data_IF_721891996121
#
_entry.id   IF_721891996121
#
_cell.length_a   1.000
_cell.length_b   1.000
_cell.length_c   1.000
_cell.angle_alpha   90.00
_cell.angle_beta   90.00
_cell.angle_gamma   90.00
#
_symmetry.space_group_name_H-M   'P 1'
#
loop_
_entity.id
_entity.type
_entity.pdbx_description
1 polymer ?
#
# COMPACT_ATOMS: atom_id res chain seq x y z
N UNK A 1 -54.12 3.48 -58.43
CA UNK A 1 -53.89 3.84 -57.59
C UNK A 1 -53.16 3.01 -56.92
N UNK A 2 -51.63 3.26 -56.75
CA UNK A 2 -50.77 2.37 -56.09
C UNK A 2 -50.18 2.86 -55.16
N UNK A 3 -50.45 1.44 -53.78
CA UNK A 3 -50.12 1.59 -52.54
C UNK A 3 -48.73 1.55 -52.27
N UNK A 4 -47.62 2.58 -51.99
CA UNK A 4 -46.15 2.32 -51.30
C UNK A 4 -46.39 1.39 -50.13
N UNK A 5 -46.25 0.18 -49.65
CA UNK A 5 -45.93 -0.13 -47.86
C UNK A 5 -44.34 0.42 -48.22
N UNK A 6 -44.37 0.57 -47.62
CA UNK A 6 -42.55 1.18 -46.60
C UNK A 6 -42.59 -0.29 -45.44
N UNK A 7 -41.46 -0.62 -45.83
CA UNK A 7 -40.80 -1.36 -44.77
C UNK A 7 -39.98 -0.72 -44.33
N UNK A 8 -39.91 -0.43 -42.61
CA UNK A 8 -39.25 0.07 -41.61
C UNK A 8 -38.59 -1.61 -41.39
N UNK A 9 -37.45 -1.77 -41.45
CA UNK A 9 -36.56 -2.44 -40.85
C UNK A 9 -35.89 -2.10 -39.70
N UNK A 10 -36.28 -2.41 -38.35
CA UNK A 10 -35.55 -2.22 -37.39
C UNK A 10 -34.39 -3.16 -37.40
N UNK A 11 -33.44 -2.08 -37.15
CA UNK A 11 -32.06 -2.70 -36.86
C UNK A 11 -31.65 -3.07 -35.36
N UNK A 12 -32.46 -4.24 -34.54
CA UNK A 12 -31.63 -4.92 -33.80
C UNK A 12 -30.24 -4.53 -33.80
N UNK A 13 -29.67 -3.70 -32.96
CA UNK A 13 -28.13 -4.06 -32.53
C UNK A 13 -28.29 -4.87 -31.43
N UNK A 14 -27.71 -6.06 -31.63
CA UNK A 14 -27.15 -7.34 -30.75
C UNK A 14 -26.18 -6.61 -30.03
N UNK A 15 -26.03 -5.94 -28.87
CA UNK A 15 -24.96 -5.63 -28.30
C UNK A 15 -24.45 -7.06 -27.80
N UNK A 16 -22.83 -7.39 -28.20
CA UNK A 16 -22.14 -8.32 -28.00
C UNK A 16 -22.29 -7.95 -26.33
N UNK A 17 -22.01 -9.06 -25.77
CA UNK A 17 -21.47 -8.69 -24.30
C UNK A 17 -19.86 -8.57 -24.26
N UNK A 18 -19.70 -7.50 -23.85
CA UNK A 18 -18.26 -7.09 -23.63
C UNK A 18 -17.43 -8.09 -22.58
N UNK A 19 -16.95 -9.39 -22.59
CA UNK A 19 -16.18 -10.12 -21.68
C UNK A 19 -15.25 -9.19 -20.71
N UNK A 20 -15.80 -9.08 -19.56
CA UNK A 20 -15.22 -8.61 -18.16
C UNK A 20 -13.67 -8.98 -18.68
N UNK A 21 -13.10 -8.07 -18.82
CA UNK A 21 -11.30 -8.20 -18.11
C UNK A 21 -11.28 -9.09 -16.76
N UNK A 22 -10.50 -10.19 -16.81
CA UNK A 22 -9.94 -10.40 -15.68
C UNK A 22 -8.75 -9.86 -14.94
N UNK A 23 -8.36 -9.30 -13.83
CA UNK A 23 -7.20 -8.68 -13.44
C UNK A 23 -6.83 -9.39 -11.88
N UNK A 24 -5.80 -9.56 -11.93
CA UNK A 24 -5.07 -10.31 -10.63
C UNK A 24 -4.34 -8.90 -9.82
N UNK A 25 -4.98 -8.66 -8.55
CA UNK A 25 -4.38 -7.97 -7.62
C UNK A 25 -4.06 -8.26 -6.69
N UNK A 26 -2.63 -8.09 -6.26
CA UNK A 26 -1.86 -8.66 -4.68
C UNK A 26 -2.50 -7.67 -3.83
N UNK A 27 -2.69 -7.99 -2.58
CA UNK A 27 -1.98 -7.37 -1.45
C UNK A 27 -0.89 -6.94 -1.12
N UNK A 28 -0.12 -5.94 -0.46
CA UNK A 28 0.39 -5.82 0.42
C UNK A 28 0.50 -7.02 1.70
N UNK A 29 -0.41 -7.14 2.08
CA UNK A 29 -0.54 -7.70 3.72
C UNK A 29 -1.92 -8.25 3.13
N UNK A 30 -2.31 -8.95 5.03
CA UNK A 30 -3.23 -9.47 4.87
C UNK A 30 -4.96 -8.40 4.93
N UNK A 31 -5.79 -8.60 4.45
CA UNK A 31 -7.23 -7.71 4.04
C UNK A 31 -6.77 -6.68 5.83
N UNK A 32 -7.29 -5.47 5.38
CA UNK A 32 -7.21 -4.87 7.02
C UNK A 32 -8.02 -3.41 6.02
N UNK A 33 -7.93 -2.59 7.05
CA UNK A 33 -9.23 -1.34 6.84
C UNK A 33 -7.85 -0.15 5.71
N UNK A 34 -6.83 -0.38 5.62
CA UNK A 34 -5.85 0.39 4.85
C UNK A 34 -6.30 -0.02 3.31
N UNK A 35 -6.96 -1.25 3.29
CA UNK A 35 -7.49 -2.01 1.57
C UNK A 35 -8.68 -1.66 1.26
N UNK A 36 -9.27 -0.72 2.58
CA UNK A 36 -11.20 -0.87 2.36
C UNK A 36 -11.52 -0.24 0.93
N UNK A 37 -10.80 0.90 0.64
CA UNK A 37 -11.07 1.25 -0.99
C UNK A 37 -11.60 0.51 -2.25
N UNK A 38 -10.88 -1.02 -1.64
CA UNK A 38 -10.29 -1.57 -3.13
C UNK A 38 -11.81 -2.77 -2.57
N UNK A 39 -11.75 -3.35 -1.10
CA UNK A 39 -13.10 -3.92 -0.66
C UNK A 39 -14.81 -3.42 -0.88
N UNK A 40 -14.74 -2.14 -0.78
CA UNK A 40 -15.75 -1.07 -0.93
C UNK A 40 -16.25 -1.33 -2.82
N UNK A 41 -14.92 -0.99 -3.62
CA UNK A 41 -15.08 -1.14 -4.82
C UNK A 41 -15.76 -2.29 -5.67
N UNK A 42 -15.07 -3.45 -4.55
CA UNK A 42 -15.89 -5.09 -4.94
C UNK A 42 -17.15 -5.00 -4.60
N UNK A 43 -17.31 -4.46 -3.51
CA UNK A 43 -18.59 -5.17 -2.80
C UNK A 43 -19.71 -4.36 -3.12
N UNK A 44 -19.49 -3.04 -4.11
CA UNK A 44 -20.17 -1.89 -4.55
C UNK A 44 -20.82 -2.55 -5.86
N UNK A 45 -19.83 -3.39 -6.56
CA UNK A 45 -20.11 -3.81 -8.36
C UNK A 45 -18.79 -2.79 -8.99
N UNK A 46 -18.44 -1.72 -8.33
CA UNK A 46 -17.33 -0.66 -9.24
C UNK A 46 -16.69 -1.73 -10.26
N UNK A 47 -15.88 -2.54 -9.94
CA UNK A 47 -15.10 -2.79 -11.10
C UNK A 47 -15.93 -3.65 -12.09
N UNK A 48 -17.04 -3.93 -11.63
CA UNK A 48 -17.56 -5.00 -12.58
C UNK A 48 -18.52 -3.93 -13.74
N UNK A 49 -18.99 -2.61 -12.80
CA UNK A 49 -19.37 -1.51 -13.66
C UNK A 49 -19.22 -1.03 -14.70
N UNK A 50 -17.89 -1.00 -14.05
CA UNK A 50 -16.52 -0.95 -15.48
C UNK A 50 -15.84 -2.14 -16.59
N UNK A 51 -16.45 -2.94 -16.21
CA UNK A 51 -15.96 -4.23 -17.13
C UNK A 51 -14.88 -4.76 -16.78
N UNK A 52 -14.41 -4.86 -15.27
CA UNK A 52 -13.72 -5.65 -14.70
C UNK A 52 -14.06 -7.17 -14.17
N UNK A 53 -13.39 -7.74 -13.95
CA UNK A 53 -13.30 -8.78 -12.81
C UNK A 53 -12.25 -9.26 -11.84
N UNK A 54 -11.91 -8.64 -10.57
CA UNK A 54 -10.83 -8.18 -10.31
C UNK A 54 -10.85 -9.61 -9.09
N UNK A 55 -9.59 -10.03 -9.01
CA UNK A 55 -9.45 -11.01 -7.72
C UNK A 55 -8.52 -10.82 -6.95
N UNK A 56 -8.32 -10.33 -5.73
CA UNK A 56 -7.93 -10.23 -4.67
C UNK A 56 -7.28 -10.63 -4.09
N UNK A 57 -5.48 -11.28 -3.84
CA UNK A 57 -4.90 -12.09 -3.27
C UNK A 57 -4.25 -11.46 -2.12
N UNK A 58 -4.12 -12.33 -0.73
CA UNK A 58 -3.84 -11.84 0.13
C UNK A 58 -2.39 -12.53 -0.30
N UNK A 59 -1.21 -11.79 0.12
CA UNK A 59 0.22 -12.47 0.23
C UNK A 59 0.69 -13.23 1.00
N UNK A 60 1.35 -14.67 0.19
CA UNK A 60 2.11 -15.43 1.34
C UNK A 60 3.44 -14.95 1.72
N UNK A 61 4.30 -14.25 1.20
CA UNK A 61 5.14 -13.50 1.82
C UNK A 61 4.91 -12.11 1.13
N UNK A 62 4.85 -10.93 2.25
CA UNK A 62 4.48 -9.51 2.04
C UNK A 62 5.85 -8.84 0.55
N UNK A 63 6.65 -9.30 0.59
CA UNK A 63 7.68 -9.11 -0.34
C UNK A 63 7.29 -9.29 -1.57
N UNK A 64 6.81 -10.70 -2.37
CA UNK A 64 6.36 -11.43 -3.34
C UNK A 64 5.64 -10.18 -4.20
N UNK A 65 4.31 -9.49 -4.24
CA UNK A 65 3.84 -9.32 -4.87
C UNK A 65 3.68 -8.24 -5.89
N UNK A 66 5.02 -7.21 -5.84
CA UNK A 66 5.31 -6.21 -6.77
C UNK A 66 6.63 -7.70 -8.06
N UNK A 67 6.71 -8.34 -7.28
CA UNK A 67 7.81 -9.34 -7.94
C UNK A 67 7.18 -10.03 -8.85
N UNK A 68 5.87 -10.32 -8.39
CA UNK A 68 5.21 -11.21 -9.42
C UNK A 68 4.57 -10.63 -10.70
N UNK A 69 3.95 -9.11 -10.00
CA UNK A 69 3.89 -8.20 -11.45
C UNK A 69 5.37 -7.85 -12.22
N UNK A 70 6.04 -7.95 -11.91
CA UNK A 70 7.21 -7.60 -12.74
C UNK A 70 7.84 -8.96 -13.50
N UNK A 71 7.44 -10.01 -12.83
CA UNK A 71 7.58 -11.44 -13.76
C UNK A 71 6.27 -11.76 -14.95
N UNK A 72 5.29 -10.42 -14.44
CA UNK A 72 3.82 -11.04 -15.33
C UNK A 72 3.51 -12.12 -14.93
N UNK A 73 3.29 -12.70 -13.55
CA UNK A 73 2.22 -13.49 -13.33
C UNK A 73 1.17 -12.76 -12.17
N UNK A 74 1.17 -11.82 -12.56
CA UNK A 74 0.07 -10.63 -11.48
C UNK A 74 0.19 -9.27 -12.14
N UNK A 75 -1.12 -8.84 -12.13
CA UNK A 75 -1.39 -7.68 -13.14
C UNK A 75 -1.43 -6.77 -12.56
N UNK A 76 -1.37 -6.38 -11.08
CA UNK A 76 -1.71 -5.37 -10.44
C UNK A 76 -0.52 -5.89 -9.17
N UNK A 77 -0.25 -4.80 -8.35
CA UNK A 77 -0.01 -5.01 -6.87
C UNK A 77 0.23 -3.64 -5.99
N UNK A 78 -0.38 -4.21 -4.75
CA UNK A 78 -0.30 -2.81 -3.88
C UNK A 78 1.14 -2.65 -3.37
N UNK A 79 1.72 -1.73 -3.05
CA UNK A 79 3.11 -1.55 -2.96
C UNK A 79 3.27 -0.66 -2.29
N UNK A 80 4.64 -0.36 -2.10
CA UNK A 80 5.61 1.61 -1.48
C UNK A 80 5.88 1.89 -2.05
N UNK A 81 5.78 3.28 -1.86
CA UNK A 81 6.58 4.26 -2.50
C UNK A 81 8.35 3.99 -2.57
N UNK A 82 8.70 4.04 -1.87
CA UNK A 82 9.91 3.46 -1.16
C UNK A 82 10.60 2.44 -1.92
N UNK A 83 9.71 1.16 -2.12
CA UNK A 83 9.80 0.11 -2.59
C UNK A 83 10.17 -0.27 -4.06
N UNK A 84 9.13 0.80 -4.59
CA UNK A 84 9.35 1.21 -6.12
C UNK A 84 10.44 2.08 -6.59
N UNK A 85 11.07 2.81 -5.94
CA UNK A 85 12.63 3.80 -6.08
C UNK A 85 13.72 2.47 -6.39
N UNK A 86 13.38 1.34 -5.19
CA UNK A 86 14.36 0.46 -5.44
C UNK A 86 14.75 -0.56 -5.94
N UNK A 87 13.04 -0.80 -6.17
CA UNK A 87 13.28 -1.97 -7.42
C UNK A 87 13.08 -1.67 -8.71
N UNK A 88 12.73 -0.50 -8.62
CA UNK A 88 13.10 0.44 -10.41
C UNK A 88 15.06 0.34 -10.31
N UNK A 89 15.70 0.50 -9.51
CA UNK A 89 16.91 0.99 -9.32
C UNK A 89 17.67 -0.45 -9.45
N UNK A 90 16.99 -1.72 -9.12
CA UNK A 90 17.39 -3.24 -8.92
C UNK A 90 17.05 -3.54 -10.60
N UNK A 91 16.27 -2.27 -11.52
CA UNK A 91 16.08 -3.19 -12.68
C UNK A 91 14.34 -4.00 -13.29
N UNK A 92 13.84 -3.97 -12.29
CA UNK A 92 12.63 -4.68 -12.35
C UNK A 92 11.83 -3.22 -12.74
N UNK A 93 10.62 -3.99 -13.91
CA UNK A 93 9.33 -3.27 -14.72
C UNK A 93 8.59 -2.71 -14.44
N UNK A 94 8.87 -2.15 -12.93
CA UNK A 94 7.69 -1.65 -12.18
C UNK A 94 7.17 -0.39 -12.79
N UNK A 95 5.88 -0.02 -12.82
CA UNK A 95 5.76 1.25 -12.54
C UNK A 95 4.70 1.67 -11.74
N UNK A 96 4.17 2.87 -11.21
CA UNK A 96 3.55 3.81 -10.01
C UNK A 96 1.87 3.67 -11.30
N UNK A 97 0.81 3.01 -10.90
CA UNK A 97 -0.35 3.58 -11.37
C UNK A 97 -1.80 3.89 -10.47
N UNK A 98 -1.62 3.93 -9.29
CA UNK A 98 -1.95 5.22 -8.33
C UNK A 98 -1.64 4.86 -7.44
N UNK A 99 -2.32 5.77 -6.52
CA UNK A 99 -2.13 5.66 -4.97
C UNK A 99 -3.36 5.68 -4.02
N UNK A 100 -3.19 4.64 -3.19
CA UNK A 100 -4.17 3.84 -2.20
C UNK A 100 -4.38 5.06 -0.88
N UNK A 101 -2.74 5.17 -0.65
CA UNK A 101 -2.74 5.65 1.16
C UNK A 101 -1.83 6.68 0.59
N UNK A 102 -1.60 8.37 0.79
CA UNK A 102 -1.21 8.90 0.37
C UNK A 102 0.10 9.88 1.61
N UNK A 103 -0.25 9.25 2.71
CA UNK A 103 0.78 9.78 3.78
C UNK A 103 0.92 8.59 4.61
N UNK A 104 2.74 8.40 5.32
CA UNK A 104 3.34 7.85 5.99
C UNK A 104 2.64 7.59 6.75
N UNK A 105 2.55 5.72 6.97
CA UNK A 105 2.33 5.27 8.14
C UNK A 105 2.85 4.38 9.07
N UNK A 106 3.92 4.16 8.18
CA UNK A 106 5.43 3.24 8.64
C UNK A 106 5.90 3.69 9.83
N UNK A 107 6.40 3.47 10.98
CA UNK A 107 7.33 3.79 11.91
C UNK A 107 7.65 2.92 12.49
N UNK A 108 9.58 3.49 13.17
CA UNK A 108 10.25 2.59 14.10
C UNK A 108 9.38 2.05 15.50
N UNK A 109 8.84 0.98 15.84
CA UNK A 109 7.71 1.27 16.63
C UNK A 109 8.64 0.38 17.96
N UNK A 110 8.73 0.99 19.26
CA UNK A 110 9.03 0.56 20.32
C UNK A 110 7.95 0.33 21.32
N UNK A 111 8.63 -0.70 22.77
CA UNK A 111 7.80 -0.83 23.72
C UNK A 111 7.97 0.88 24.77
N UNK A 112 7.04 1.51 25.19
CA UNK A 112 7.07 2.63 25.60
C UNK A 112 7.99 2.62 27.17
N UNK A 113 7.96 1.28 27.64
CA UNK A 113 8.85 0.76 28.93
C UNK A 113 10.24 0.37 28.63
N UNK A 114 10.26 -0.07 27.40
CA UNK A 114 11.14 -1.15 26.96
C UNK A 114 12.47 0.30 26.85
N UNK A 115 14.00 -0.63 26.38
CA UNK A 115 15.36 0.64 26.76
C UNK A 115 15.60 1.34 25.82
N UNK A 116 14.90 1.41 24.75
CA UNK A 116 14.84 2.06 23.70
C UNK A 116 14.45 3.90 23.63
N UNK A 117 14.67 4.31 24.71
CA UNK A 117 13.99 5.79 24.53
C UNK A 117 14.30 6.91 23.25
N UNK A 118 15.51 6.76 22.95
CA UNK A 118 15.89 7.49 21.66
C UNK A 118 16.65 6.50 20.56
N UNK A 119 16.64 7.58 19.58
CA UNK A 119 17.50 6.31 18.11
C UNK A 119 18.93 5.76 18.43
N UNK A 120 19.46 6.89 19.63
CA UNK A 120 20.94 6.45 19.80
C UNK A 120 20.48 4.84 20.89
N UNK A 121 19.69 4.92 21.34
CA UNK A 121 19.81 3.40 22.18
C UNK A 121 19.32 2.28 21.17
N UNK A 122 18.90 2.44 19.95
CA UNK A 122 19.04 1.70 18.81
C UNK A 122 20.55 0.02 18.70
N UNK A 123 21.83 0.62 19.60
CA UNK A 123 23.12 -0.04 19.51
C UNK A 123 22.81 -1.19 20.50
N UNK A 124 23.51 -2.18 19.55
CA UNK A 124 23.29 -3.21 20.15
C UNK A 124 21.86 -3.88 19.82
N UNK A 125 20.59 -3.56 19.59
CA UNK A 125 19.71 -3.55 19.66
C UNK A 125 19.21 -4.87 18.33
N UNK A 126 18.50 -5.43 18.24
CA UNK A 126 17.44 -6.39 17.63
C UNK A 126 16.27 -5.06 16.81
N UNK A 127 16.19 -5.34 15.46
CA UNK A 127 15.27 -4.36 15.20
C UNK A 127 14.43 -5.38 13.82
N UNK A 128 12.99 -5.75 14.36
CA UNK A 128 12.60 -6.49 13.37
C UNK A 128 11.83 -5.98 12.39
N UNK A 129 11.51 -7.08 10.96
CA UNK A 129 11.70 -6.79 9.98
C UNK A 129 10.28 -7.41 9.38
N UNK A 130 9.94 -6.82 8.00
CA UNK A 130 8.77 -8.04 7.22
C UNK A 130 8.64 -7.96 5.57
N UNK A 131 9.19 -6.69 5.55
CA UNK A 131 9.12 -6.56 3.68
C UNK A 131 10.95 -6.00 3.38
N UNK A 132 11.28 -7.28 2.77
CA UNK A 132 12.76 -7.24 2.66
C UNK A 132 13.91 -5.61 1.68
N UNK A 133 14.37 -5.28 1.86
CA UNK A 133 14.94 -4.51 0.82
C UNK A 133 14.69 -2.98 1.21
N UNK A 134 12.93 -2.59 1.31
CA UNK A 134 13.21 -1.13 1.72
C UNK A 134 13.20 -0.44 3.47
N UNK A 135 12.62 -1.57 4.65
CA UNK A 135 12.61 -1.44 5.79
C UNK A 135 13.84 -1.15 5.89
N UNK A 136 14.96 -2.08 5.28
CA UNK A 136 16.45 -1.78 6.04
C UNK A 136 16.89 -0.30 5.42
N UNK A 137 16.60 0.00 4.39
CA UNK A 137 16.93 1.49 3.89
C UNK A 137 16.41 2.77 4.75
N UNK A 138 14.76 2.22 4.99
CA UNK A 138 14.56 3.21 5.93
C UNK A 138 15.07 3.02 7.82
N UNK A 139 15.50 2.15 7.86
CA UNK A 139 16.34 1.48 8.91
C UNK A 139 17.67 2.76 9.07
N UNK A 140 18.66 2.33 7.67
CA UNK A 140 19.74 2.96 7.84
C UNK A 140 19.36 4.70 7.79
N UNK A 141 18.70 5.29 7.62
CA UNK A 141 18.25 6.74 7.72
C UNK A 141 18.07 6.98 9.03
N UNK A 142 17.27 6.55 9.91
CA UNK A 142 16.80 6.52 11.28
C UNK A 142 18.40 6.41 11.87
N UNK A 143 19.23 5.50 11.66
CA UNK A 143 20.07 4.87 12.78
C UNK A 143 21.54 6.13 12.52
N UNK A 144 21.67 6.56 11.19
CA UNK A 144 22.49 7.22 10.99
C UNK A 144 21.83 8.96 11.47
N UNK A 145 20.66 9.21 11.89
CA UNK A 145 20.43 10.27 13.15
C UNK A 145 20.71 10.05 14.43
N UNK A 146 20.43 8.70 14.67
CA UNK A 146 21.08 8.64 15.78
C UNK A 146 22.70 8.00 16.48
N UNK A 147 23.53 8.42 14.99
CA UNK A 147 24.92 8.11 15.05
C UNK A 147 25.23 6.91 14.63
N UNK A 148 24.16 5.91 14.61
CA UNK A 148 24.92 4.38 14.27
C UNK A 148 24.90 3.99 12.42
N UNK A 149 24.96 3.19 12.78
CA UNK A 149 25.17 1.91 11.31
C UNK A 149 24.63 1.00 11.20
N UNK A 150 24.42 0.25 10.42
CA UNK A 150 23.46 -1.25 10.41
C UNK A 150 24.57 -2.52 10.78
N UNK A 151 25.43 -2.07 10.97
CA UNK A 151 26.16 -2.76 11.41
C UNK A 151 26.47 -2.74 13.83
N UNK A 152 25.56 -1.63 13.90
CA UNK A 152 25.27 -1.52 14.84
C UNK A 152 23.70 -2.01 15.67
N UNK A 153 23.50 -3.23 14.55
CA UNK A 153 22.25 -3.63 14.94
C UNK A 153 21.94 -4.55 14.55
N UNK A 154 20.93 -5.70 14.82
CA UNK A 154 20.80 -6.99 14.42
C UNK A 154 19.45 -7.05 13.47
N UNK A 155 19.40 -7.03 12.61
CA UNK A 155 17.99 -7.15 11.33
C UNK A 155 18.04 -8.24 11.57
N UNK A 156 16.32 -8.72 11.82
CA UNK A 156 15.79 -9.74 11.78
C UNK A 156 14.24 -9.72 11.10
N UNK A 157 14.27 -10.66 10.21
CA UNK A 157 13.12 -11.12 9.74
C UNK A 157 12.10 -11.59 10.29
N UNK A 158 11.17 -11.11 10.64
CA UNK A 158 9.73 -11.53 11.59
C UNK A 158 8.73 -11.70 10.71
N UNK A 159 8.47 -11.78 9.59
CA UNK A 159 7.50 -12.03 8.71
C UNK A 159 6.31 -11.19 9.32
N UNK A 160 5.19 -11.72 9.61
CA UNK A 160 3.51 -11.54 9.78
C UNK A 160 3.95 -10.93 11.26
N UNK A 161 5.13 -11.10 12.12
CA UNK A 161 5.34 -10.82 13.41
C UNK A 161 5.48 -9.87 14.31
N UNK A 162 5.02 -8.28 13.44
CA UNK A 162 5.76 -7.10 14.05
C UNK A 162 5.43 -7.39 15.39
N UNK A 163 4.26 -6.66 15.81
CA UNK A 163 3.66 -6.59 17.07
C UNK A 163 4.05 -7.73 17.85
N UNK A 164 3.59 -9.06 17.69
CA UNK A 164 3.70 -10.03 18.67
C UNK A 164 5.58 -10.29 18.70
N UNK A 165 6.22 -9.87 17.96
CA UNK A 165 7.48 -10.37 18.27
C UNK A 165 8.46 -8.73 18.86
N UNK A 166 7.87 -7.91 18.86
CA UNK A 166 7.85 -6.92 19.90
C UNK A 166 7.67 -6.98 20.84
N UNK A 167 6.08 -7.43 21.16
CA UNK A 167 5.96 -7.81 22.60
C UNK A 167 6.30 -8.86 23.50
N UNK A 168 6.62 -10.05 22.68
CA UNK A 168 7.50 -10.90 23.53
C UNK A 168 8.98 -10.60 23.62
N UNK A 169 9.69 -9.60 23.51
CA UNK A 169 11.07 -9.35 23.28
C UNK A 169 11.95 -10.15 22.67
N UNK A 170 11.42 -10.71 21.66
CA UNK A 170 12.21 -11.30 20.42
C UNK A 170 12.84 -10.62 19.75
N UNK A 171 12.61 -8.88 19.44
CA UNK A 171 13.19 -8.10 18.84
C UNK A 171 13.14 -6.58 20.08
N UNK A 172 13.67 -6.01 19.45
CA UNK A 172 13.73 -4.55 21.02
C UNK A 172 12.94 -3.37 20.24
N UNK A 173 13.05 -3.21 18.84
CA UNK A 173 12.14 -2.44 18.01
C UNK A 173 11.49 -3.05 16.87
N UNK A 174 10.77 -2.86 16.18
CA UNK A 174 10.14 -3.16 14.87
C UNK A 174 10.41 -1.82 13.68
N UNK A 175 10.72 -2.27 12.46
CA UNK A 175 10.21 -0.88 11.45
C UNK A 175 9.32 -1.79 10.28
N UNK A 176 8.18 -1.14 9.92
CA UNK A 176 6.97 -1.52 9.32
C UNK A 176 5.70 -1.82 9.92
N UNK A 177 5.76 -0.87 11.15
CA UNK A 177 4.52 -1.31 11.57
C UNK A 177 4.06 0.01 11.70
N UNK A 178 2.82 0.21 11.17
CA UNK A 178 1.94 1.10 10.48
C UNK A 178 1.05 1.66 12.04
N UNK A 179 1.37 3.04 12.13
CA UNK A 179 0.72 4.09 13.39
C UNK A 179 -0.77 3.59 13.80
N UNK A 180 -1.64 3.45 12.85
CA UNK A 180 -3.08 3.40 12.46
C UNK A 180 -3.53 1.83 12.96
N UNK A 181 -2.49 0.64 12.94
CA UNK A 181 -2.53 -0.77 13.45
C UNK A 181 -1.85 -0.97 14.54
N UNK A 182 -0.25 -1.09 14.21
CA UNK A 182 0.17 -1.97 15.88
C UNK A 182 0.22 -0.79 16.60
N UNK A 183 0.38 0.04 16.88
CA UNK A 183 0.54 0.39 18.29
C UNK A 183 -0.90 0.55 18.88
N UNK A 184 -2.66 0.69 18.41
CA UNK A 184 -3.66 0.09 18.73
C UNK A 184 -3.21 -1.11 19.06
N UNK A 185 -2.93 -2.38 18.29
CA UNK A 185 -2.90 -4.12 18.64
C UNK A 185 -2.18 -4.04 20.04
N UNK A 186 -0.82 -3.36 20.10
CA UNK A 186 -0.36 -3.37 21.19
C UNK A 186 -1.18 -2.91 22.34
N UNK A 187 -1.50 -1.71 22.41
CA UNK A 187 -2.68 -0.97 23.47
C UNK A 187 -3.70 -2.08 23.59
N UNK A 188 -4.25 -2.78 22.82
CA UNK A 188 -5.38 -3.48 23.07
C UNK A 188 -4.96 -4.98 23.43
N UNK A 189 -3.48 -5.27 23.72
CA UNK A 189 -2.85 -6.76 24.33
C UNK A 189 -2.39 -5.93 25.81
N UNK A 190 -2.44 -4.93 26.19
CA UNK A 190 -1.95 -4.27 27.51
C UNK A 190 -0.29 -4.10 27.57
N UNK A 191 0.22 -3.74 26.11
CA UNK A 191 1.47 -3.25 26.15
C UNK A 191 1.15 -1.14 25.11
N UNK A 192 2.16 -1.25 26.06
CA UNK A 192 2.21 0.58 25.38
C UNK A 192 3.22 0.23 24.45
N UNK A 193 3.58 1.04 23.40
CA UNK A 193 4.13 1.60 21.90
C UNK A 193 4.32 2.41 21.74
N UNK A 194 5.29 3.39 21.68
CA UNK A 194 5.72 4.36 20.79
C UNK A 194 6.25 4.42 19.89
N UNK A 195 5.91 4.80 18.57
CA UNK A 195 6.24 4.99 17.77
C UNK A 195 7.16 6.39 17.33
N UNK A 196 8.63 6.17 16.64
CA UNK A 196 9.24 7.19 15.91
C UNK A 196 9.21 7.56 14.71
N UNK A 197 8.32 8.36 14.17
CA UNK A 197 7.52 8.70 13.08
C UNK A 197 9.11 9.24 12.00
N UNK A 198 8.97 8.24 10.69
CA UNK A 198 9.78 8.67 9.96
C UNK A 198 10.24 9.65 9.49
N UNK A 199 9.15 10.62 9.09
CA UNK A 199 8.97 11.71 8.80
C UNK A 199 9.47 12.73 9.65
N UNK A 200 9.17 12.74 11.15
CA UNK A 200 10.29 13.48 12.21
C UNK A 200 11.46 13.23 12.13
N UNK A 201 12.40 12.16 11.55
CA UNK A 201 13.49 11.14 11.71
C UNK A 201 14.12 11.77 10.45
N UNK A 202 13.86 12.67 9.14
CA UNK A 202 14.68 13.31 8.16
C UNK A 202 14.12 12.18 6.82
N UNK A 203 13.34 11.22 6.92
CA UNK A 203 12.78 10.85 5.94
C UNK A 203 11.79 11.51 5.59
N UNK A 204 11.73 11.80 3.92
CA UNK A 204 10.52 13.00 3.05
C UNK A 204 9.80 12.09 3.38
N UNK A 205 8.33 12.99 3.29
CA UNK A 205 7.07 12.25 3.27
C UNK A 205 6.76 11.84 2.07
N UNK A 206 5.69 10.15 1.87
CA UNK A 206 5.63 9.38 0.73
C UNK A 206 4.51 9.15 0.58
N UNK A 207 4.03 8.69 -0.46
CA UNK A 207 2.96 7.76 -0.23
C UNK A 207 3.04 6.19 0.32
N UNK A 208 2.61 5.98 1.13
CA UNK A 208 2.79 4.96 1.88
C UNK A 208 2.05 3.16 1.05
N UNK A 209 1.08 3.54 0.47
CA UNK A 209 0.39 2.42 -0.61
C UNK A 209 0.00 3.01 -1.63
N UNK A 210 0.80 2.51 -2.67
CA UNK A 210 0.84 2.86 -3.59
C UNK A 210 0.19 1.51 -4.62
N UNK A 211 -0.18 1.69 -5.73
CA UNK A 211 -0.65 0.16 -6.50
C UNK A 211 0.61 0.88 -7.86
N UNK A 212 1.20 -0.63 -8.34
CA UNK A 212 2.01 -0.96 -8.61
C UNK A 212 1.63 -1.46 -10.30
N UNK A 213 1.57 -1.59 -11.90
CA UNK A 213 1.75 -2.54 -12.70
C UNK A 213 3.16 -2.99 -13.49
N UNK A 214 2.99 -3.65 -14.24
CA UNK A 214 4.39 -3.93 -15.02
C UNK A 214 4.42 -2.66 -15.96
N UNK A 215 5.84 -2.44 -16.57
CA UNK A 215 5.71 -1.33 -17.73
C UNK A 215 5.41 -1.48 -18.97
N UNK A 216 4.81 -3.16 -19.51
CA UNK A 216 4.50 -3.64 -20.74
C UNK A 216 2.63 -3.26 -20.41
N UNK A 217 2.29 -2.89 -19.33
CA UNK A 217 1.10 -2.95 -19.37
C UNK A 217 0.38 -1.12 -19.03
N UNK A 218 1.42 -0.07 -19.19
CA UNK A 218 1.43 1.23 -19.23
C UNK A 218 0.41 1.77 -19.74
N UNK A 219 0.18 1.27 -21.00
CA UNK A 219 -1.08 2.16 -22.02
C UNK A 219 -2.80 1.04 -21.61
N UNK A 220 -2.80 0.40 -20.60
CA UNK A 220 -3.71 -0.33 -20.52
C UNK A 220 -4.75 0.61 -20.20
N UNK A 221 -5.76 0.47 -20.79
CA UNK A 221 -7.29 1.18 -20.26
C UNK A 221 -8.01 0.80 -18.74
N UNK A 222 -7.67 -0.42 -18.92
CA UNK A 222 -7.82 -1.03 -17.41
C UNK A 222 -7.80 -0.52 -16.23
N UNK A 223 -6.33 0.45 -16.69
CA UNK A 223 -6.00 0.74 -14.92
C UNK A 223 -6.66 2.30 -14.85
N UNK A 224 -7.17 2.56 -15.53
CA UNK A 224 -7.68 3.88 -15.52
C UNK A 224 -8.92 3.72 -14.74
N UNK A 225 -10.11 2.63 -15.86
CA UNK A 225 -10.58 2.15 -15.00
C UNK A 225 -11.00 1.58 -13.09
N UNK A 226 -9.83 0.78 -13.17
CA UNK A 226 -9.63 0.31 -11.74
C UNK A 226 -9.36 1.96 -10.84
N UNK A 227 -8.68 2.08 -11.35
CA UNK A 227 -8.27 3.73 -10.53
C UNK A 227 -9.62 4.68 -10.50
N UNK A 228 -10.73 5.07 -11.70
CA UNK A 228 -12.15 5.12 -11.18
C UNK A 228 -13.07 4.63 -9.97
N UNK A 229 -12.73 3.64 -9.92
CA UNK A 229 -13.92 2.39 -8.84
C UNK A 229 -13.01 2.77 -7.61
N UNK A 230 -11.50 2.80 -7.57
CA UNK A 230 -10.96 3.20 -6.26
C UNK A 230 -11.44 4.35 -5.71
N UNK A 231 -11.10 5.25 -6.73
CA UNK A 231 -11.68 6.43 -6.37
C UNK A 231 -13.15 7.38 -5.93
N UNK A 232 -14.00 6.56 -6.48
CA UNK A 232 -15.55 6.38 -6.29
C UNK A 232 -15.68 5.46 -4.94
N UNK A 233 -14.82 4.40 -4.38
CA UNK A 233 -15.07 3.66 -3.54
C UNK A 233 -14.56 4.48 -2.30
N UNK A 234 -13.59 5.90 -2.65
CA UNK A 234 -13.01 6.23 -1.13
C UNK A 234 -13.76 7.15 -0.99
N UNK A 235 -14.53 8.28 -2.29
CA UNK A 235 -16.01 8.95 -1.58
C UNK A 235 -17.21 8.27 -1.23
N UNK A 236 -16.89 6.94 -1.20
CA UNK A 236 -18.20 6.45 -0.47
C UNK A 236 -17.96 6.32 1.20
N UNK A 237 -16.36 5.63 1.17
CA UNK A 237 -16.25 5.35 2.51
C UNK A 237 -16.10 6.95 3.11
N UNK A 238 -15.60 8.26 2.58
CA UNK A 238 -15.85 9.47 3.44
C UNK A 238 -17.21 9.78 3.53
N UNK A 239 -18.36 9.91 2.63
CA UNK A 239 -19.14 10.35 2.84
C UNK A 239 -20.36 9.49 3.86
N UNK A 240 -20.03 8.27 4.21
CA UNK A 240 -20.42 6.98 4.61
C UNK A 240 -19.82 6.39 5.33
N UNK A 241 -19.02 6.47 6.14
CA UNK A 241 -17.86 5.68 7.39
C UNK A 241 -18.67 4.64 7.89
N UNK A 242 -20.05 4.39 8.19
CA UNK A 242 -20.54 3.60 9.34
C UNK A 242 -20.95 2.56 8.47
N UNK A 243 -21.81 3.24 7.11
CA UNK A 243 -22.49 2.25 6.71
C UNK A 243 -21.77 1.43 5.53
N UNK A 244 -20.30 2.12 4.87
CA UNK A 244 -19.38 1.51 4.45
C UNK A 244 -18.38 0.60 5.20
N UNK A 245 -18.16 0.66 6.36
CA UNK A 245 -18.25 -0.27 7.60
C UNK A 245 -18.99 -1.50 7.83
N UNK A 246 -20.31 -1.65 7.73
CA UNK A 246 -21.46 -2.35 7.78
C UNK A 246 -21.23 -3.53 6.18
N UNK A 247 -20.61 -2.25 5.79
CA UNK A 247 -20.43 -3.71 3.91
C UNK A 247 -19.24 -4.34 3.85
N UNK A 248 -18.04 -3.34 4.87
CA UNK A 248 -16.60 -4.24 4.39
C UNK A 248 -16.82 -5.12 5.70
N UNK A 249 -17.20 -5.42 6.98
CA UNK A 249 -17.26 -6.44 8.09
C UNK A 249 -18.18 -7.70 7.78
N UNK A 250 -19.39 -7.26 6.76
CA UNK A 250 -20.28 -7.89 5.81
C UNK A 250 -19.30 -8.88 4.97
N UNK A 251 -18.50 -8.44 4.35
CA UNK A 251 -17.70 -8.94 3.18
C UNK A 251 -16.73 -9.82 4.04
N UNK A 252 -16.19 -9.15 5.04
CA UNK A 252 -14.81 -9.90 6.14
C UNK A 252 -15.36 -9.87 7.39
N UNK A 253 -16.25 -11.01 7.87
CA UNK A 253 -16.75 -11.10 9.47
C UNK A 253 -16.05 -11.48 10.40
N UNK A 254 -14.48 -11.62 9.99
CA UNK A 254 -13.55 -12.25 10.98
C UNK A 254 -12.69 -10.73 11.53
N UNK A 255 -12.99 -9.08 10.97
CA UNK A 255 -12.61 -8.21 11.05
C UNK A 255 -13.26 -6.92 11.68
N UNK A 256 -14.82 -7.76 12.09
CA UNK A 256 -15.97 -7.02 13.14
C UNK A 256 -15.22 -7.12 14.55
N UNK A 257 -14.08 -6.32 14.76
CA UNK A 257 -13.56 -6.03 16.35
C UNK A 257 -12.68 -4.66 16.73
N UNK A 258 -12.38 -4.65 17.70
CA UNK A 258 -12.07 -2.98 18.33
C UNK A 258 -10.62 -2.53 17.31
N UNK A 259 -9.77 -3.74 17.21
CA UNK A 259 -8.58 -3.48 16.53
C UNK A 259 -8.98 -2.36 15.34
N UNK A 260 -9.70 -3.76 14.23
CA UNK A 260 -10.22 -3.20 12.79
C UNK A 260 -11.15 -1.72 12.59
N UNK A 261 -11.90 -1.46 13.77
CA UNK A 261 -12.51 -0.26 13.63
C UNK A 261 -12.03 0.86 14.13
N UNK A 262 -10.67 0.66 14.70
CA UNK A 262 -10.15 2.15 15.42
C UNK A 262 -9.31 2.58 14.03
N UNK A 263 -8.47 1.04 13.61
CA UNK A 263 -7.43 1.11 12.23
C UNK A 263 -8.44 1.77 11.40
N UNK A 264 -9.87 1.32 10.54
CA UNK A 264 -10.86 1.82 9.76
C UNK A 264 -11.08 3.28 10.48
N UNK A 265 -11.39 4.53 11.40
CA UNK A 265 -11.34 5.70 11.39
C UNK A 265 -9.83 6.42 11.40
N UNK A 266 -8.72 5.94 11.62
CA UNK A 266 -7.76 6.12 11.48
C UNK A 266 -6.93 6.48 10.26
N UNK A 267 -7.35 5.57 9.03
CA UNK A 267 -7.05 5.42 7.93
C UNK A 267 -7.99 6.46 7.06
N UNK A 268 -9.21 6.61 7.46
CA UNK A 268 -10.03 7.37 6.33
C UNK A 268 -9.40 8.47 6.20
N UNK A 269 -8.97 9.39 6.62
CA UNK A 269 -8.18 10.73 6.48
C UNK A 269 -6.98 10.75 5.40
N UNK A 270 -6.55 9.20 5.13
CA UNK A 270 -5.06 9.15 4.85
C UNK A 270 -5.16 8.55 3.56
N UNK A 271 -6.14 7.77 2.98
CA UNK A 271 -6.80 7.81 1.26
C UNK A 271 -6.34 8.91 0.72
N UNK A 272 -5.97 8.49 -1.04
CA UNK A 272 -6.05 8.94 -1.79
C UNK A 272 -7.14 9.86 -2.51
N UNK A 273 -7.20 11.30 -2.73
CA UNK A 273 -8.65 11.72 -2.34
C UNK A 273 -8.74 11.42 -4.27
N UNK A 274 -7.76 11.33 -5.04
CA UNK A 274 -7.30 11.36 -6.19
C UNK A 274 -6.29 10.55 -6.77
N UNK A 275 -6.34 9.10 -6.49
CA UNK A 275 -5.39 7.61 -6.19
C UNK A 275 -4.70 8.14 -8.06
N UNK A 276 -5.21 8.80 -9.16
CA UNK A 276 -4.66 8.84 -10.75
C UNK A 276 -4.05 9.94 -10.62
N UNK A 277 -3.48 10.71 -8.94
CA UNK A 277 -2.77 12.32 -9.00
C UNK A 277 -1.15 11.68 -9.06
N UNK A 278 -0.38 11.90 -9.58
CA UNK A 278 0.84 11.56 -9.49
C UNK A 278 1.51 13.10 -8.77
N UNK A 279 2.03 13.08 -7.48
CA UNK A 279 3.09 14.16 -7.19
C UNK A 279 4.60 13.73 -7.56
N UNK A 280 4.93 14.40 -8.82
CA UNK A 280 6.31 14.33 -9.34
C UNK A 280 6.99 15.14 -7.99
N UNK A 281 6.86 16.07 -7.72
CA UNK A 281 8.00 16.17 -6.69
C UNK A 281 8.22 16.25 -4.90
N UNK A 282 7.11 14.84 -4.62
CA UNK A 282 7.03 14.10 -3.42
C UNK A 282 8.41 12.82 -3.78
N UNK A 283 8.18 12.48 -5.12
CA UNK A 283 9.12 11.36 -5.77
C UNK A 283 10.13 11.81 -5.98
N UNK A 284 10.48 13.16 -6.49
CA UNK A 284 11.63 13.89 -6.74
C UNK A 284 12.09 13.90 -5.36
N UNK A 285 12.13 14.42 -4.24
CA UNK A 285 12.41 15.00 -3.10
C UNK A 285 12.71 13.32 -2.41
N UNK A 286 12.01 12.06 -2.68
CA UNK A 286 12.27 10.69 -1.97
C UNK A 286 13.36 10.11 -2.65
N UNK A 287 13.63 10.43 -4.06
CA UNK A 287 14.90 9.90 -4.69
C UNK A 287 16.05 10.55 -4.77
N UNK A 288 16.18 11.77 -4.18
CA UNK A 288 17.30 12.67 -3.70
C UNK A 288 17.14 12.39 -2.44
N UNK A 289 16.58 12.03 -1.17
CA UNK A 289 16.68 11.34 0.02
C UNK A 289 17.26 10.11 0.19
N UNK A 290 17.19 9.17 -1.17
CA UNK A 290 17.59 8.02 -1.46
C UNK A 290 19.32 7.93 -1.96
N UNK A 291 19.01 8.75 -2.84
CA UNK A 291 20.47 8.70 -3.17
C UNK A 291 21.73 9.63 -2.30
N UNK A 292 21.02 10.91 -1.63
CA UNK A 292 22.11 11.18 -0.48
C UNK A 292 22.66 10.21 0.97
N UNK A 293 21.82 9.36 1.06
CA UNK A 293 21.52 7.84 2.19
C UNK A 293 22.37 6.97 1.41
N UNK A 294 22.91 7.01 0.04
CA UNK A 294 23.89 5.90 -0.95
C UNK A 294 22.85 4.70 -0.72
N UNK A 295 21.37 4.86 -0.93
CA UNK A 295 20.66 3.82 -1.57
C UNK A 295 20.42 3.33 -2.92
N UNK A 296 20.32 4.34 -3.61
CA UNK A 296 20.09 4.22 -4.90
C UNK A 296 21.60 4.85 -5.53
N UNK A 297 22.04 4.33 -6.27
CA UNK A 297 23.46 5.29 -6.94
C UNK A 297 23.10 6.70 -8.19
N UNK A 298 22.23 6.57 -8.75
CA UNK A 298 21.71 7.82 -9.56
C UNK A 298 20.51 8.87 -9.07
N UNK A 299 20.36 9.80 -9.95
CA UNK A 299 19.04 10.21 -9.57
C UNK A 299 17.89 9.83 -10.67
N UNK A 300 17.39 9.35 -10.34
CA UNK A 300 16.27 8.95 -10.66
C UNK A 300 15.20 10.01 -11.36
N UNK A 301 14.74 9.26 -13.00
CA UNK A 301 14.19 10.77 -13.62
C UNK A 301 12.76 10.07 -13.12
N UNK A 302 12.05 10.84 -12.47
CA UNK A 302 10.66 10.44 -11.80
C UNK A 302 9.59 10.14 -12.82
N UNK A 303 9.65 10.65 -13.95
CA UNK A 303 8.82 10.34 -15.21
C UNK A 303 8.79 9.21 -15.55
N UNK A 304 10.34 8.23 -15.29
CA UNK A 304 9.82 6.82 -15.43
C UNK A 304 9.47 5.98 -14.63
N UNK A 305 9.11 6.90 -13.60
CA UNK A 305 8.68 5.80 -12.44
C UNK A 305 6.81 5.67 -12.21
N UNK A 306 6.64 6.54 -13.26
CA UNK A 306 4.77 6.69 -13.30
C UNK A 306 4.78 6.03 -14.84
N UNK A 307 3.23 5.40 -14.85
CA UNK A 307 2.89 5.18 -16.59
C UNK A 307 2.26 5.88 -16.95
#
# INVERSE_FOLDING_TARGET
MMKYVMAMASLLLMAMPVKAQDISLGLDWFVNPDHAPIIIAQELGLFADRGLNVDIVAPSDPSEPPRLVAAGRMDMAVSYQPQLHLQREEGLPLLWAGTLIATPLNCMLVRADGPVESLSDLKGRRIGYSVSGVEQALVTALLKEGGLTLDDVTMTNVNWSLSPSLMSGQVDAVIGAFRNFELTQMRLEGVEGRCFFLEEHGVPSYDELIFVVREAQAEATWIDEFMDAIAEATQRIINDPDGMWDLYVKAYPELDDELNINAWRDTIPRFALRPSAFDARRYEQFAAFLMENGLIDEAQDVDKLRR
#
